data_IF_588530639227
#
_entry.id   IF_588530639227
#
_cell.length_a   1.000
_cell.length_b   1.000
_cell.length_c   1.000
_cell.angle_alpha   90.00
_cell.angle_beta   90.00
_cell.angle_gamma   90.00
#
_symmetry.space_group_name_H-M   'P 1'
#
loop_
_entity.id
_entity.type
_entity.pdbx_description
1 polymer ?
#
# COMPACT_ATOMS: atom_id res chain seq x y z
N UNK A 1 -9.23 -22.87 15.07
CA UNK A 1 -8.82 -22.45 13.68
C UNK A 1 -8.25 -20.75 14.38
N UNK A 2 -7.48 -20.48 13.71
CA UNK A 2 -7.02 -19.17 13.60
C UNK A 2 -7.22 -18.16 12.45
N UNK A 3 -8.35 -17.83 12.10
CA UNK A 3 -8.41 -17.16 10.64
C UNK A 3 -7.60 -15.72 10.59
N UNK A 4 -7.09 -15.56 11.75
CA UNK A 4 -6.93 -13.89 11.44
C UNK A 4 -5.31 -14.47 10.79
N UNK A 5 -4.79 -13.06 10.25
CA UNK A 5 -3.34 -13.68 8.99
C UNK A 5 -2.83 -12.78 10.19
N UNK A 6 -1.35 -12.57 10.33
CA UNK A 6 -0.55 -11.95 10.46
C UNK A 6 -0.76 -10.47 9.43
N UNK A 7 -0.88 -9.59 9.83
CA UNK A 7 -0.61 -8.27 9.08
C UNK A 7 0.40 -8.27 8.05
N UNK A 8 1.87 -8.77 8.65
CA UNK A 8 2.82 -9.22 8.26
C UNK A 8 2.45 -10.53 6.52
N UNK A 9 1.86 -10.96 6.76
CA UNK A 9 1.26 -12.08 5.44
C UNK A 9 0.57 -11.36 4.77
N UNK A 10 -0.54 -10.97 5.30
CA UNK A 10 -1.44 -10.32 4.32
C UNK A 10 -1.12 -9.20 3.25
N UNK A 11 -0.04 -8.43 4.14
CA UNK A 11 0.86 -7.98 3.06
C UNK A 11 1.89 -8.27 2.38
N UNK A 12 2.01 -8.93 2.84
CA UNK A 12 3.29 -10.06 1.72
C UNK A 12 2.44 -10.54 0.74
N UNK A 13 1.21 -10.94 0.99
CA UNK A 13 -0.08 -11.24 -0.26
C UNK A 13 0.30 -10.37 -1.02
N UNK A 14 -0.58 -9.21 -0.61
CA UNK A 14 -0.99 -8.39 -1.48
C UNK A 14 -0.19 -7.88 -2.34
N UNK A 15 1.52 -7.26 -1.99
CA UNK A 15 2.47 -7.04 -2.59
C UNK A 15 2.95 -8.21 -3.67
N UNK A 16 2.48 -9.03 -3.76
CA UNK A 16 2.83 -10.35 -4.65
C UNK A 16 2.59 -10.36 -6.02
N UNK A 17 3.27 -10.93 -6.58
CA UNK A 17 2.88 -11.34 -7.79
C UNK A 17 1.47 -11.98 -8.07
N UNK A 18 0.96 -12.90 -7.14
CA UNK A 18 -0.38 -13.75 -6.99
C UNK A 18 -1.03 -13.02 -6.93
N UNK A 19 -1.30 -11.54 -6.40
CA UNK A 19 -2.64 -10.82 -5.98
C UNK A 19 -2.93 -10.47 -6.86
N UNK A 20 -4.19 -10.57 -7.50
CA UNK A 20 -4.75 -9.41 -8.95
C UNK A 20 -5.57 -8.48 -8.47
N UNK A 21 -5.69 -7.76 -9.53
CA UNK A 21 -6.30 -6.97 -9.13
C UNK A 21 -7.57 -6.68 -7.77
N UNK A 22 -8.70 -7.80 -8.56
CA UNK A 22 -9.60 -8.02 -7.61
C UNK A 22 -9.45 -8.10 -6.16
N UNK A 23 -8.46 -9.41 -6.03
CA UNK A 23 -8.17 -9.81 -4.88
C UNK A 23 -7.57 -8.18 -3.97
N UNK A 24 -6.87 -7.71 -4.44
CA UNK A 24 -6.35 -6.37 -3.85
C UNK A 24 -7.71 -5.60 -3.53
N UNK A 25 -8.30 -5.40 -4.57
CA UNK A 25 -9.59 -4.28 -3.62
C UNK A 25 -10.46 -4.74 -2.83
N UNK A 26 -10.53 -6.70 -3.06
CA UNK A 26 -11.38 -7.38 -1.70
C UNK A 26 -10.47 -6.92 -0.44
N UNK A 27 -9.00 -7.04 -0.21
CA UNK A 27 -8.60 -7.04 1.13
C UNK A 27 -8.52 -5.57 1.17
N UNK A 28 -8.06 -4.45 0.73
CA UNK A 28 -8.59 -3.46 0.71
C UNK A 28 -9.36 -2.95 1.74
N UNK A 29 -11.02 -3.10 0.89
CA UNK A 29 -12.09 -3.35 1.14
C UNK A 29 -12.51 -3.01 2.42
N UNK A 30 -11.69 -4.67 3.00
CA UNK A 30 -11.96 -5.65 4.08
C UNK A 30 -10.85 -4.88 5.44
N UNK A 31 -10.30 -4.47 5.06
CA UNK A 31 -8.84 -4.56 5.85
C UNK A 31 -8.95 -3.30 6.58
N UNK A 32 -8.55 -3.43 8.29
CA UNK A 32 -9.08 -2.92 9.17
C UNK A 32 -7.40 -1.91 9.40
N UNK A 33 -7.37 -0.76 10.21
CA UNK A 33 -6.24 0.41 10.05
C UNK A 33 -4.87 -0.18 10.59
N UNK A 34 -4.56 -1.28 10.82
CA UNK A 34 -3.30 -1.45 11.41
C UNK A 34 -2.80 -2.09 9.89
N UNK A 35 -3.73 -2.67 8.85
CA UNK A 35 -3.02 -3.56 7.67
C UNK A 35 -2.53 -1.70 6.62
N UNK A 36 -3.48 -0.82 6.81
CA UNK A 36 -3.87 0.54 6.13
C UNK A 36 -2.85 1.23 6.63
N UNK A 37 -2.28 1.27 8.08
CA UNK A 37 -1.16 1.50 8.68
C UNK A 37 0.05 1.52 7.91
N UNK A 38 0.44 -0.04 7.99
CA UNK A 38 1.44 -0.22 7.50
C UNK A 38 2.07 -0.15 5.72
N UNK A 39 1.15 -0.05 5.18
CA UNK A 39 0.77 0.33 3.58
C UNK A 39 1.25 2.07 3.60
N UNK A 40 0.87 3.09 4.78
CA UNK A 40 1.03 4.16 5.04
C UNK A 40 2.43 4.07 5.12
N UNK A 41 2.96 3.69 6.44
CA UNK A 41 4.33 3.39 6.59
C UNK A 41 5.59 3.40 5.89
N UNK A 42 5.32 2.35 4.80
CA UNK A 42 5.83 1.92 3.59
C UNK A 42 6.21 3.10 2.60
N UNK A 43 5.06 3.51 2.21
CA UNK A 43 4.85 4.58 1.77
C UNK A 43 6.23 5.93 2.07
N UNK A 44 5.92 6.13 3.41
CA UNK A 44 6.17 7.25 4.32
C UNK A 44 7.90 6.66 3.97
N UNK A 45 7.92 5.70 3.88
CA UNK A 45 9.70 5.17 4.21
C UNK A 45 10.32 5.77 2.72
N UNK A 46 9.66 5.14 1.75
CA UNK A 46 9.79 5.39 0.25
C UNK A 46 10.11 6.70 0.13
N UNK A 47 9.17 7.50 0.37
CA UNK A 47 9.60 9.11 0.63
C UNK A 47 10.05 9.75 0.81
N UNK A 48 11.15 8.83 1.95
CA UNK A 48 12.12 9.62 2.75
C UNK A 48 12.90 9.14 2.40
N UNK A 49 13.37 8.07 1.41
CA UNK A 49 14.56 7.65 0.92
C UNK A 49 15.46 6.64 1.95
N UNK A 50 14.67 6.30 3.13
CA UNK A 50 14.88 5.25 3.91
C UNK A 50 14.92 3.73 2.90
N UNK A 51 14.39 3.41 2.23
CA UNK A 51 14.25 2.28 0.74
C UNK A 51 14.61 2.62 0.14
N UNK A 52 15.93 1.76 -0.37
CA UNK A 52 16.21 1.72 -1.64
C UNK A 52 15.76 1.07 -2.90
N UNK A 53 15.32 2.29 -3.79
CA UNK A 53 14.96 1.74 -4.81
C UNK A 53 15.42 2.48 -6.10
N UNK A 54 15.30 1.07 -7.19
CA UNK A 54 16.11 1.91 -8.28
C UNK A 54 15.46 2.87 -8.90
N UNK A 55 16.57 3.32 -10.04
CA UNK A 55 15.76 4.40 -11.03
C UNK A 55 14.83 4.38 -11.33
N UNK A 56 14.69 3.09 -11.93
CA UNK A 56 13.17 2.36 -12.88
C UNK A 56 12.07 2.52 -11.98
N UNK A 57 12.00 2.47 -11.02
CA UNK A 57 11.43 2.21 -10.18
C UNK A 57 10.33 3.73 -9.26
N UNK A 58 11.72 4.67 -9.40
CA UNK A 58 11.13 5.98 -8.67
C UNK A 58 10.30 6.39 -9.91
N UNK A 59 11.07 5.77 -11.30
CA UNK A 59 9.62 6.45 -12.45
C UNK A 59 8.49 6.49 -11.93
N UNK A 60 8.12 5.04 -12.06
CA UNK A 60 6.92 4.32 -11.65
C UNK A 60 6.30 4.86 -10.65
N UNK A 61 7.21 5.25 -9.32
CA UNK A 61 6.30 5.90 -8.18
C UNK A 61 5.94 7.89 -8.54
N UNK A 62 6.54 7.92 -9.55
CA UNK A 62 5.98 9.47 -9.99
C UNK A 62 4.54 9.62 -10.03
N UNK A 63 3.62 9.19 -10.95
CA UNK A 63 2.91 9.35 -10.79
C UNK A 63 1.79 9.36 -9.59
N UNK A 64 2.86 8.40 -8.71
CA UNK A 64 1.57 8.26 -7.52
C UNK A 64 1.70 9.02 -6.46
N UNK A 65 2.89 9.72 -6.29
CA UNK A 65 3.34 10.90 -5.10
C UNK A 65 2.37 11.68 -4.72
N UNK A 66 1.42 12.36 -5.74
CA UNK A 66 0.46 13.03 -5.33
C UNK A 66 -0.21 11.98 -4.41
N UNK A 67 -0.83 11.16 -4.66
CA UNK A 67 -1.92 9.94 -3.73
C UNK A 67 -1.19 9.52 -2.26
N UNK A 68 0.49 8.97 -2.35
CA UNK A 68 1.34 9.32 -1.69
C UNK A 68 0.80 10.57 -0.18
N UNK A 69 1.13 11.95 -0.68
CA UNK A 69 1.24 12.73 -0.15
C UNK A 69 -0.51 12.78 0.56
N UNK A 70 -1.25 12.65 -0.07
CA UNK A 70 -2.64 12.88 0.59
C UNK A 70 -2.76 11.75 1.07
N UNK A 71 -2.56 10.25 1.50
CA UNK A 71 -2.64 8.90 2.59
C UNK A 71 -1.60 9.30 3.76
N UNK A 72 -0.91 10.41 3.77
CA UNK A 72 0.08 10.48 4.80
C UNK A 72 -0.63 11.54 5.54
N UNK A 73 -1.56 12.67 5.03
CA UNK A 73 -2.15 13.56 5.86
C UNK A 73 -2.92 13.29 6.85
N UNK A 74 -2.39 13.93 7.82
CA UNK A 74 -3.50 13.82 9.34
C UNK A 74 -4.66 13.56 9.21
N UNK A 75 -5.35 14.57 8.40
CA UNK A 75 -6.73 14.69 8.50
C UNK A 75 -7.67 13.46 7.47
N UNK A 76 -6.72 12.63 6.92
CA UNK A 76 -7.51 12.04 5.76
C UNK A 76 -7.77 10.37 6.82
N UNK A 77 -9.30 10.70 6.45
CA UNK A 77 -10.04 9.46 7.44
C UNK A 77 -9.52 7.69 6.84
N UNK A 78 -9.49 6.50 7.61
CA UNK A 78 -9.23 5.36 6.96
C UNK A 78 -10.09 5.08 5.97
N UNK A 79 -11.84 5.07 5.38
CA UNK A 79 -12.44 5.29 4.78
C UNK A 79 -11.68 5.79 3.16
N UNK A 80 -11.05 7.14 3.49
CA UNK A 80 -10.85 7.84 1.93
C UNK A 80 -9.44 7.00 2.46
N UNK A 81 -8.24 6.82 3.08
CA UNK A 81 -7.14 6.48 2.40
C UNK A 81 -7.71 4.76 1.60
N UNK A 82 -8.34 4.06 2.22
CA UNK A 82 -8.85 2.70 1.61
C UNK A 82 -9.10 3.51 -0.21
N UNK A 83 -10.08 3.95 -0.20
CA UNK A 83 -11.05 4.69 -1.54
C UNK A 83 -9.42 5.61 -2.28
N UNK A 84 -8.40 5.46 -2.14
CA UNK A 84 -7.20 6.38 -2.31
C UNK A 84 -6.02 5.02 -3.18
N UNK A 85 -6.27 4.40 -2.02
CA UNK A 85 -5.54 3.00 -2.54
C UNK A 85 -5.99 2.59 -3.53
N UNK A 86 -7.67 1.65 -3.37
CA UNK A 86 -7.71 1.02 -4.26
C UNK A 86 -7.95 1.97 -5.63
N UNK A 87 -7.81 2.97 -5.79
CA UNK A 87 -8.54 3.85 -6.88
C UNK A 87 -7.05 3.68 -8.01
N UNK A 88 -5.98 3.80 -6.87
CA UNK A 88 -4.84 3.96 -7.68
C UNK A 88 -3.82 2.58 -7.62
N UNK A 89 -5.15 1.02 -7.23
CA UNK A 89 -4.17 0.02 -6.99
C UNK A 89 -3.35 -0.87 -7.85
N UNK A 90 -2.02 -1.12 -7.16
CA UNK A 90 -0.68 -1.30 -8.36
C UNK A 90 0.51 -0.92 -7.65
N UNK A 91 0.10 0.03 -6.85
CA UNK A 91 1.74 0.81 -6.41
C UNK A 91 2.08 -0.44 -5.51
N UNK A 92 1.46 -0.59 -4.73
CA UNK A 92 2.27 -1.07 -4.11
C UNK A 92 2.98 -2.42 -4.03
N UNK A 93 2.75 -3.18 -5.33
CA UNK A 93 3.42 -4.01 -6.12
C UNK A 93 4.80 -3.50 -6.27
N UNK A 94 5.58 -2.11 -5.86
CA UNK A 94 6.38 -1.38 -6.09
C UNK A 94 6.95 -1.57 -4.49
N UNK A 95 6.42 -2.49 -3.76
CA UNK A 95 7.18 -2.39 -2.46
C UNK A 95 7.47 -3.73 -2.27
N UNK A 96 7.37 -4.86 -3.45
CA UNK A 96 8.13 -5.98 -3.19
C UNK A 96 9.47 -6.46 -3.61
N UNK A 97 10.48 -6.66 -3.28
CA UNK A 97 11.76 -6.77 -3.46
C UNK A 97 12.51 -8.35 -2.95
#
# INVERSE_FOLDING_TARGET
MNPIKDQKEVFSFLVSKYCTKANQKDIINRAKAPLINKICECVLNILNGKVKITEEDHKKLEPYKKIFRKLLQKNTSLSHKKRLIVQKGGFYKLFYH
#
